data_IF_774915992950
#
_entry.id   IF_774915992950
#
_cell.length_a   1.000
_cell.length_b   1.000
_cell.length_c   1.000
_cell.angle_alpha   90.00
_cell.angle_beta   90.00
_cell.angle_gamma   90.00
#
_symmetry.space_group_name_H-M   'P 1'
#
loop_
_entity.id
_entity.type
_entity.pdbx_description
1 polymer ?
#
# COMPACT_ATOMS: atom_id res chain seq x y z
N UNK A 1 15.80 -8.77 -38.37
CA UNK A 1 15.99 -9.18 -37.11
C UNK A 1 14.75 -8.59 -36.28
N UNK A 2 13.28 -8.68 -36.77
CA UNK A 2 12.37 -7.58 -35.88
C UNK A 2 11.91 -7.72 -34.43
N UNK A 3 12.13 -6.99 -33.71
CA UNK A 3 11.87 -6.96 -32.22
C UNK A 3 10.52 -6.78 -32.01
N UNK A 4 9.59 -7.53 -31.41
CA UNK A 4 8.04 -7.15 -31.25
C UNK A 4 7.82 -7.09 -29.75
N UNK A 5 7.38 -5.89 -29.79
CA UNK A 5 7.58 -5.43 -28.08
C UNK A 5 6.35 -5.86 -28.34
N UNK A 6 5.46 -6.40 -26.91
CA UNK A 6 4.54 -6.55 -26.27
C UNK A 6 4.60 -5.50 -25.27
N UNK A 7 3.67 -4.45 -25.42
CA UNK A 7 3.12 -4.11 -24.17
C UNK A 7 2.38 -4.01 -23.37
N UNK A 8 3.09 -4.98 -22.10
CA UNK A 8 1.88 -5.11 -21.24
C UNK A 8 1.16 -3.93 -20.37
N UNK A 9 -0.13 -4.19 -20.40
CA UNK A 9 -0.52 -3.11 -19.43
C UNK A 9 -0.14 -3.15 -18.17
N UNK A 10 0.07 -1.86 -17.57
CA UNK A 10 0.63 -1.61 -16.17
C UNK A 10 -0.87 -0.99 -15.87
N UNK A 11 -1.09 -2.33 -14.63
CA UNK A 11 -2.19 -1.86 -13.26
C UNK A 11 -1.48 -1.07 -12.49
N UNK A 12 -2.56 -0.20 -11.45
CA UNK A 12 -1.78 -0.23 -10.55
C UNK A 12 -2.67 -0.84 -9.50
N UNK A 13 -1.70 -1.07 -8.58
CA UNK A 13 -2.02 -1.58 -7.35
C UNK A 13 -3.41 -1.38 -6.38
N UNK A 14 -4.64 -2.22 -6.16
CA UNK A 14 -6.12 -2.19 -5.32
C UNK A 14 -5.39 -2.48 -4.24
N UNK A 15 -6.50 -1.73 -3.33
CA UNK A 15 -6.49 -1.79 -1.53
C UNK A 15 -7.53 -3.03 -2.07
N UNK A 16 -7.57 -4.37 -1.31
CA UNK A 16 -9.01 -5.38 -1.47
C UNK A 16 -9.67 -5.23 -0.12
N UNK A 17 -9.13 -4.87 0.89
CA UNK A 17 -9.48 -4.87 1.96
C UNK A 17 -8.58 -4.79 3.32
N UNK A 18 -9.28 -3.56 4.73
CA UNK A 18 -8.85 -3.41 5.62
C UNK A 18 -8.99 -4.33 6.85
N UNK A 19 -8.22 -4.57 8.04
CA UNK A 19 -8.47 -5.37 8.90
C UNK A 19 -7.90 -4.32 10.32
N UNK A 20 -8.12 -4.27 11.38
CA UNK A 20 -7.75 -3.57 12.54
C UNK A 20 -8.17 -4.58 13.48
N UNK A 21 -6.74 -4.66 14.18
CA UNK A 21 -7.00 -5.92 15.67
C UNK A 21 -6.05 -4.90 16.46
N UNK A 22 -6.99 -4.81 17.71
CA UNK A 22 -6.55 -4.03 18.99
C UNK A 22 -5.89 -4.86 19.70
N UNK A 23 -4.69 -5.14 20.11
CA UNK A 23 -3.79 -6.00 21.20
C UNK A 23 -3.87 -5.13 22.68
N UNK A 24 -3.82 -5.28 23.99
CA UNK A 24 -3.21 -4.24 25.20
C UNK A 24 -2.32 -3.52 24.38
N UNK A 25 -1.36 -3.58 23.76
CA UNK A 25 -0.02 -2.62 23.71
C UNK A 25 -0.09 -2.07 22.38
N UNK A 26 -0.78 -2.96 21.41
CA UNK A 26 -0.62 -2.36 20.30
C UNK A 26 -1.63 -1.89 19.11
N UNK A 27 -1.81 -1.61 17.93
CA UNK A 27 -3.00 -1.65 17.11
C UNK A 27 -2.61 -2.45 15.77
N UNK A 28 -2.71 -3.52 15.41
CA UNK A 28 -2.28 -4.18 14.13
C UNK A 28 -3.18 -3.87 13.16
N UNK A 29 -3.00 -2.86 11.68
CA UNK A 29 -3.94 -2.42 10.64
C UNK A 29 -3.08 -3.59 9.73
N UNK A 30 -3.79 -3.97 9.14
CA UNK A 30 -3.67 -5.02 7.93
C UNK A 30 -4.35 -4.50 6.47
N UNK A 31 -3.52 -3.94 5.44
CA UNK A 31 -3.93 -3.63 4.22
C UNK A 31 -3.60 -4.96 3.28
N UNK A 32 -4.83 -5.70 2.21
CA UNK A 32 -4.88 -6.43 1.16
C UNK A 32 -4.51 -5.99 0.33
N UNK A 33 -3.63 -6.83 -0.38
CA UNK A 33 -3.43 -5.86 -1.69
C UNK A 33 -3.25 -6.63 -3.04
N UNK A 34 -3.85 -6.23 -4.37
CA UNK A 34 -3.52 -6.98 -5.29
C UNK A 34 -2.57 -7.51 -5.96
N UNK A 35 -1.47 -6.33 -5.37
CA UNK A 35 0.00 -6.62 -6.04
C UNK A 35 1.11 -5.71 -5.17
N UNK A 36 2.33 -6.13 -5.38
CA UNK A 36 3.56 -5.61 -4.37
C UNK A 36 3.30 -4.06 -4.80
N UNK A 37 3.23 -3.15 -3.74
CA UNK A 37 3.20 -1.77 -3.43
C UNK A 37 4.99 -1.61 -2.65
N UNK A 38 4.97 -0.40 -3.44
CA UNK A 38 6.16 0.89 -2.56
C UNK A 38 5.16 1.15 -1.58
N UNK A 39 6.06 1.64 -0.13
CA UNK A 39 5.38 2.75 1.02
C UNK A 39 6.32 3.15 1.77
N UNK A 40 5.71 4.28 2.02
CA UNK A 40 6.43 4.78 3.13
C UNK A 40 5.51 5.31 4.44
N UNK A 41 5.92 5.65 5.39
CA UNK A 41 5.04 5.49 7.12
C UNK A 41 6.11 6.83 7.05
N UNK A 42 4.69 7.90 8.03
CA UNK A 42 5.43 9.64 8.57
C UNK A 42 4.31 9.14 9.81
N UNK A 43 5.32 9.82 10.41
CA UNK A 43 4.28 10.04 11.92
C UNK A 43 3.87 11.94 11.86
N UNK A 44 2.66 12.56 12.22
CA UNK A 44 2.16 13.83 12.31
C UNK A 44 2.12 13.82 13.67
N UNK A 45 2.25 15.48 14.52
CA UNK A 45 2.43 15.83 15.28
C UNK A 45 1.18 16.69 15.38
N UNK A 46 0.46 16.94 16.48
CA UNK A 46 -0.69 18.04 16.16
C UNK A 46 -1.76 17.77 16.00
N UNK A 47 -2.96 16.99 15.29
CA UNK A 47 -2.70 15.84 16.58
C UNK A 47 -2.20 14.53 15.91
N UNK A 48 -1.53 13.37 16.88
CA UNK A 48 -0.85 12.76 16.42
C UNK A 48 -1.77 11.79 15.30
N UNK A 49 -0.96 11.79 14.32
CA UNK A 49 -1.40 10.79 13.30
C UNK A 49 -0.13 9.77 12.12
N UNK A 50 -0.78 8.88 11.65
CA UNK A 50 -0.03 8.03 11.06
C UNK A 50 -0.63 8.06 10.09
N UNK A 51 0.59 8.57 8.72
CA UNK A 51 0.50 8.64 7.49
C UNK A 51 1.03 7.49 6.78
N UNK A 52 0.40 6.33 5.70
CA UNK A 52 1.25 5.56 5.09
C UNK A 52 0.74 5.82 3.66
N UNK A 53 2.17 6.40 3.19
CA UNK A 53 2.12 6.66 1.85
C UNK A 53 2.03 5.35 1.06
N UNK A 54 0.80 5.25 -0.18
CA UNK A 54 1.49 3.74 -1.11
C UNK A 54 1.83 4.65 -2.23
N UNK A 55 2.78 3.99 -3.16
CA UNK A 55 3.54 4.51 -4.03
C UNK A 55 2.81 2.95 -5.07
N UNK A 56 2.45 3.49 -6.55
CA UNK A 56 2.22 3.20 -7.46
C UNK A 56 0.66 2.58 -7.28
N UNK A 57 -0.29 3.18 -6.95
CA UNK A 57 -1.71 3.34 -7.38
C UNK A 57 -2.14 4.50 -8.36
#
# INVERSE_FOLDING_TARGET
MAFLFFLEPVFAATVNDMRVWRAPDHTRLVLDLSDPVKYKINSLQNPDRLIIDIEDT
#
